data_IF_558151751617
#
_entry.id   IF_558151751617
#
_cell.length_a   1.000
_cell.length_b   1.000
_cell.length_c   1.000
_cell.angle_alpha   90.00
_cell.angle_beta   90.00
_cell.angle_gamma   90.00
#
_symmetry.space_group_name_H-M   'P 1'
#
loop_
_entity.id
_entity.type
_entity.pdbx_description
1 polymer ?
#
# COMPACT_ATOMS: atom_id res chain seq x y z
N UNK A 1 -4.70 -21.42 -34.01
CA UNK A 1 -5.13 -22.35 -32.68
C UNK A 1 -5.46 -21.34 -31.86
N UNK A 2 -6.86 -21.52 -31.44
CA UNK A 2 -7.55 -21.15 -30.24
C UNK A 2 -7.17 -21.95 -28.78
N UNK A 3 -6.54 -20.72 -28.01
CA UNK A 3 -5.82 -20.78 -26.69
C UNK A 3 -6.98 -20.38 -25.69
N UNK A 4 -7.09 -20.53 -24.83
CA UNK A 4 -8.43 -20.33 -23.61
C UNK A 4 -7.11 -20.22 -22.09
N UNK A 5 -7.38 -18.84 -22.15
CA UNK A 5 -6.54 -18.29 -20.63
C UNK A 5 -7.87 -18.46 -19.78
N UNK A 6 -8.08 -18.97 -18.27
CA UNK A 6 -8.59 -18.63 -17.71
C UNK A 6 -7.81 -17.29 -16.55
N UNK A 7 -8.04 -16.17 -16.99
CA UNK A 7 -7.64 -14.97 -15.66
C UNK A 7 -8.69 -14.95 -14.55
N UNK A 8 -8.27 -15.58 -13.45
CA UNK A 8 -9.15 -15.21 -12.10
C UNK A 8 -8.91 -13.76 -12.14
N UNK A 9 -9.93 -12.43 -12.64
CA UNK A 9 -10.49 -11.65 -11.39
C UNK A 9 -10.88 -11.61 -10.24
N UNK A 10 -10.20 -10.74 -9.49
CA UNK A 10 -11.12 -10.87 -8.24
C UNK A 10 -11.14 -9.65 -8.03
N UNK A 11 -12.52 -9.03 -8.12
CA UNK A 11 -13.63 -7.78 -7.33
C UNK A 11 -15.15 -7.73 -7.10
N UNK A 12 -15.20 -8.07 -6.04
CA UNK A 12 -16.52 -6.71 -5.43
C UNK A 12 -16.52 -7.30 -3.67
N UNK A 13 -15.87 -6.78 -2.88
CA UNK A 13 -16.41 -7.11 -1.90
C UNK A 13 -17.48 -6.23 -1.13
N UNK A 14 -18.95 -6.68 -0.66
CA UNK A 14 -20.23 -5.59 -0.75
C UNK A 14 -20.16 -5.61 0.66
N UNK A 15 -20.19 -4.69 1.58
CA UNK A 15 -20.25 -4.66 2.57
C UNK A 15 -21.55 -4.01 2.87
N UNK A 16 -22.24 -5.33 3.51
CA UNK A 16 -23.89 -5.29 4.05
C UNK A 16 -24.01 -4.83 5.90
N UNK A 17 -24.06 -4.22 5.75
CA UNK A 17 -24.66 -3.96 7.39
C UNK A 17 -25.97 -4.36 8.12
N UNK A 18 -26.14 -5.59 7.98
CA UNK A 18 -27.24 -5.51 9.01
C UNK A 18 -27.80 -5.60 10.04
N UNK A 19 -29.07 -4.72 10.38
CA UNK A 19 -29.65 -4.61 11.60
C UNK A 19 -31.03 -5.64 11.97
N UNK A 20 -30.71 -6.67 13.30
CA UNK A 20 -31.21 -7.08 13.30
C UNK A 20 -31.69 -7.11 15.19
N UNK A 21 -33.35 -7.09 15.47
CA UNK A 21 -33.72 -6.51 16.14
C UNK A 21 -34.25 -7.60 16.89
N UNK A 22 -33.16 -7.68 18.18
CA UNK A 22 -34.10 -8.50 19.54
C UNK A 22 -34.85 -7.07 20.29
N UNK A 23 -35.54 -7.77 20.21
CA UNK A 23 -36.79 -7.57 21.88
C UNK A 23 -36.84 -8.11 22.79
N UNK A 24 -37.29 -6.97 23.99
CA UNK A 24 -37.05 -5.53 24.56
C UNK A 24 -35.78 -5.03 25.31
N UNK A 25 -35.51 -3.83 24.40
CA UNK A 25 -34.92 -2.82 25.47
C UNK A 25 -33.39 -2.97 25.62
N UNK A 26 -32.45 -1.93 25.42
CA UNK A 26 -31.45 -1.49 25.84
C UNK A 26 -29.78 -1.92 25.52
N UNK A 27 -30.09 -2.91 24.65
CA UNK A 27 -28.40 -2.16 23.69
C UNK A 27 -28.51 -2.70 22.52
N UNK A 28 -27.50 -1.97 21.58
CA UNK A 28 -27.78 -2.06 19.91
C UNK A 28 -26.43 -2.59 19.88
N UNK A 29 -26.41 -4.04 19.14
CA UNK A 29 -25.35 -4.39 19.11
C UNK A 29 -25.35 -4.61 17.25
N UNK A 30 -24.00 -4.05 17.08
CA UNK A 30 -23.44 -3.75 16.01
C UNK A 30 -22.71 -5.38 15.06
N UNK A 31 -23.37 -5.19 13.89
CA UNK A 31 -22.25 -6.70 13.22
C UNK A 31 -22.07 -6.33 11.93
N UNK A 32 -20.43 -6.54 11.89
CA UNK A 32 -19.80 -6.13 10.17
C UNK A 32 -19.99 -7.77 9.80
N UNK A 33 -20.47 -7.75 8.84
CA UNK A 33 -20.55 -8.86 8.03
C UNK A 33 -20.20 -8.37 6.42
N UNK A 34 -19.02 -9.06 6.23
CA UNK A 34 -18.04 -8.99 4.72
C UNK A 34 -18.47 -10.22 4.09
N UNK A 35 -19.12 -10.55 2.86
CA UNK A 35 -19.21 -11.56 2.02
C UNK A 35 -17.94 -11.04 0.63
N UNK A 36 -17.62 -11.92 0.18
CA UNK A 36 -16.50 -11.72 -0.84
C UNK A 36 -17.42 -12.23 -1.80
N UNK A 37 -17.48 -11.93 -2.84
CA UNK A 37 -17.66 -12.20 -4.41
C UNK A 37 -16.38 -12.17 -5.07
N UNK A 38 -16.16 -13.46 -5.62
CA UNK A 38 -15.29 -13.71 -6.20
C UNK A 38 -16.12 -14.30 -8.02
N UNK A 39 -15.67 -13.74 -8.77
CA UNK A 39 -16.07 -13.40 -10.14
C UNK A 39 -15.13 -13.77 -11.07
N UNK A 40 -14.84 -14.97 -11.43
CA UNK A 40 -13.63 -15.65 -12.51
C UNK A 40 -14.37 -15.05 -13.85
N UNK A 41 -13.73 -14.55 -14.65
CA UNK A 41 -13.46 -13.82 -16.29
C UNK A 41 -12.43 -14.81 -16.87
N UNK A 42 -13.51 -15.58 -18.28
CA UNK A 42 -12.75 -15.92 -19.24
C UNK A 42 -12.16 -14.80 -20.24
N UNK A 43 -11.45 -14.37 -21.15
CA UNK A 43 -10.56 -13.96 -22.08
C UNK A 43 -10.40 -14.97 -23.03
N UNK A 44 -11.13 -14.57 -24.47
CA UNK A 44 -10.27 -15.28 -25.39
C UNK A 44 -9.52 -14.14 -26.49
N UNK A 45 -8.59 -15.23 -26.49
CA UNK A 45 -7.24 -14.41 -27.51
C UNK A 45 -7.06 -14.87 -28.67
N UNK A 46 -6.92 -14.15 -29.97
CA UNK A 46 -7.64 -14.96 -31.08
C UNK A 46 -5.93 -14.65 -32.07
N UNK A 47 -5.13 -15.42 -32.15
CA UNK A 47 -4.25 -15.22 -33.16
C UNK A 47 -4.62 -14.75 -34.66
N UNK A 48 -4.25 -13.55 -35.22
CA UNK A 48 -4.85 -13.35 -36.57
C UNK A 48 -3.85 -13.99 -37.69
N UNK A 49 -4.50 -14.15 -38.65
CA UNK A 49 -3.55 -14.59 -40.05
C UNK A 49 -2.07 -13.55 -40.28
N UNK A 50 -1.82 -12.26 -39.88
CA UNK A 50 -0.64 -11.69 -39.89
C UNK A 50 0.12 -11.78 -38.78
N UNK A 51 -0.07 -12.60 -37.32
CA UNK A 51 0.69 -13.27 -36.63
C UNK A 51 0.57 -11.78 -35.09
N UNK A 52 -0.53 -10.90 -35.35
CA UNK A 52 -1.06 -10.43 -34.42
C UNK A 52 -2.24 -10.99 -33.78
N UNK A 53 -2.26 -10.28 -31.96
CA UNK A 53 -3.43 -10.80 -31.55
C UNK A 53 -4.38 -9.67 -30.82
N UNK A 54 -5.65 -10.75 -31.07
CA UNK A 54 -7.11 -9.90 -30.49
C UNK A 54 -7.28 -10.34 -29.47
N UNK A 55 -8.15 -9.98 -28.72
CA UNK A 55 -8.80 -9.76 -26.99
C UNK A 55 -9.87 -9.82 -27.48
N UNK A 56 -10.73 -10.64 -27.01
CA UNK A 56 -12.18 -10.26 -26.54
C UNK A 56 -12.56 -10.02 -25.67
N UNK A 57 -13.76 -9.39 -25.49
CA UNK A 57 -14.40 -9.15 -23.97
C UNK A 57 -14.65 -10.15 -22.89
N UNK A 58 -14.15 -9.36 -21.91
CA UNK A 58 -14.03 -10.82 -20.92
C UNK A 58 -15.63 -11.41 -20.35
N UNK A 59 -15.72 -12.59 -20.07
CA UNK A 59 -16.99 -12.99 -19.99
C UNK A 59 -16.97 -13.98 -18.79
N UNK A 60 -18.20 -13.38 -17.83
CA UNK A 60 -17.87 -14.35 -16.51
C UNK A 60 -18.20 -15.34 -16.62
N UNK A 61 -17.69 -16.13 -15.88
CA UNK A 61 -17.93 -18.16 -16.11
C UNK A 61 -17.90 -18.59 -14.65
N UNK A 62 -17.30 -18.01 -13.95
CA UNK A 62 -18.09 -18.55 -12.39
C UNK A 62 -17.96 -17.22 -11.21
N UNK A 63 -19.21 -17.19 -10.87
CA UNK A 63 -19.13 -16.39 -9.48
C UNK A 63 -19.78 -17.57 -8.16
N UNK A 64 -18.67 -17.40 -7.12
CA UNK A 64 -18.69 -17.45 -5.91
C UNK A 64 -18.80 -16.53 -4.75
N UNK A 65 -19.74 -16.84 -4.16
CA UNK A 65 -19.77 -15.81 -2.67
C UNK A 65 -19.24 -16.69 -1.86
N UNK A 66 -18.69 -15.92 -1.21
CA UNK A 66 -17.68 -16.47 -0.12
C UNK A 66 -18.52 -15.95 1.38
N UNK A 67 -19.13 -16.41 1.90
CA UNK A 67 -19.93 -15.07 3.10
C UNK A 67 -18.57 -15.36 4.60
N UNK A 68 -18.93 -13.80 5.06
CA UNK A 68 -18.29 -13.59 6.18
C UNK A 68 -18.67 -14.46 7.25
N UNK A 69 -17.94 -13.95 8.42
CA UNK A 69 -18.09 -15.12 10.05
C UNK A 69 -18.67 -13.35 10.32
N UNK A 70 -19.66 -12.97 10.56
CA UNK A 70 -20.17 -11.44 11.50
C UNK A 70 -19.81 -11.14 12.39
N UNK A 71 -18.56 -10.03 12.79
CA UNK A 71 -18.33 -9.58 13.70
C UNK A 71 -18.82 -8.59 14.90
N UNK A 72 -18.88 -8.92 15.91
CA UNK A 72 -19.72 -7.80 16.70
C UNK A 72 -18.81 -6.79 16.92
N UNK A 73 -19.36 -5.50 17.12
CA UNK A 73 -19.01 -4.10 17.29
C UNK A 73 -19.02 -3.28 18.26
N UNK A 74 -18.35 -3.80 19.25
CA UNK A 74 -18.73 -2.78 20.56
C UNK A 74 -18.37 -1.49 20.31
N UNK A 75 -18.72 -0.19 20.38
CA UNK A 75 -19.19 0.92 20.70
C UNK A 75 -17.80 1.55 21.83
N UNK A 76 -17.42 2.43 21.58
CA UNK A 76 -16.66 2.51 23.12
C UNK A 76 -17.73 3.34 24.06
N UNK A 77 -17.43 2.98 25.12
CA UNK A 77 -18.07 3.41 26.42
C UNK A 77 -17.48 5.02 26.07
N UNK A 78 -18.17 5.96 26.45
CA UNK A 78 -18.10 7.25 27.07
C UNK A 78 -17.61 7.86 28.12
N UNK A 79 -16.36 7.61 28.57
CA UNK A 79 -15.46 8.19 30.07
C UNK A 79 -17.07 9.05 31.06
N UNK A 80 -16.85 8.44 32.01
CA UNK A 80 -18.25 9.32 32.83
C UNK A 80 -17.30 10.94 33.35
N UNK A 81 -17.61 11.79 32.63
CA UNK A 81 -17.50 13.38 33.19
C UNK A 81 -17.83 13.76 34.29
N UNK A 82 -17.63 13.44 35.17
CA UNK A 82 -17.90 14.36 36.30
C UNK A 82 -18.72 15.93 36.47
N UNK A 83 -19.77 16.23 36.64
CA UNK A 83 -20.18 17.43 36.09
C UNK A 83 -19.32 18.43 37.66
N UNK A 84 -19.59 19.67 37.74
CA UNK A 84 -18.78 20.78 38.29
C UNK A 84 -20.29 20.50 39.66
N UNK A 85 -20.14 21.00 41.11
CA UNK A 85 -20.67 21.11 41.45
C UNK A 85 -21.64 22.35 41.83
N UNK A 86 -22.98 22.21 41.56
CA UNK A 86 -24.17 23.29 41.11
C UNK A 86 -24.03 23.91 42.73
N UNK A 87 -24.04 25.54 42.71
CA UNK A 87 -24.25 26.26 43.49
C UNK A 87 -26.05 26.00 44.73
N UNK A 88 -25.52 26.60 45.92
CA UNK A 88 -26.84 26.45 46.93
C UNK A 88 -27.88 27.20 47.18
N UNK A 89 -28.62 27.20 46.69
CA UNK A 89 -29.45 28.08 46.87
C UNK A 89 -30.99 27.43 47.63
N UNK A 90 -31.18 27.53 48.99
CA UNK A 90 -32.38 27.51 49.51
C UNK A 90 -34.18 27.26 49.04
N UNK A 91 -34.74 26.18 49.47
CA UNK A 91 -35.91 26.12 48.66
C UNK A 91 -37.24 27.55 49.31
N UNK A 92 -38.13 27.24 48.71
CA UNK A 92 -39.30 26.79 49.87
C UNK A 92 -40.13 25.79 48.91
N UNK A 93 -40.70 24.89 49.62
CA UNK A 93 -42.30 23.77 49.73
C UNK A 93 -43.22 24.29 48.88
N UNK A 94 -44.21 23.26 48.55
CA UNK A 94 -45.80 22.98 48.51
C UNK A 94 -45.93 23.16 46.74
N UNK A 95 -47.08 22.19 46.33
CA UNK A 95 -47.36 20.85 46.88
C UNK A 95 -47.84 20.04 45.67
N UNK A 96 -48.25 18.75 46.06
CA UNK A 96 -49.19 17.45 45.22
C UNK A 96 -50.49 18.27 45.34
N UNK A 97 -51.34 17.58 43.92
CA UNK A 97 -52.40 17.19 43.99
C UNK A 97 -52.85 16.68 42.79
N UNK A 98 -53.91 15.95 42.12
CA UNK A 98 -54.94 15.22 41.14
C UNK A 98 -54.31 15.37 39.84
N UNK A 99 -54.51 13.82 39.41
CA UNK A 99 -54.81 13.33 37.81
C UNK A 99 -56.49 13.98 37.97
N UNK A 100 -56.90 13.93 36.59
CA UNK A 100 -57.98 13.07 36.00
C UNK A 100 -58.37 12.81 34.77
N UNK A 101 -58.54 12.11 34.47
CA UNK A 101 -58.79 11.05 32.89
C UNK A 101 -59.23 11.97 31.83
N UNK A 102 -58.41 11.90 30.79
CA UNK A 102 -59.28 11.73 29.34
C UNK A 102 -59.27 11.25 28.19
N UNK A 103 -59.50 9.92 27.61
CA UNK A 103 -60.45 9.82 26.25
C UNK A 103 -58.89 9.42 25.32
N UNK A 104 -58.87 8.07 24.89
CA UNK A 104 -59.03 7.33 23.61
C UNK A 104 -59.91 7.91 22.16
N UNK A 105 -59.02 8.61 21.20
CA UNK A 105 -59.32 9.07 19.43
C UNK A 105 -58.59 7.46 18.56
N UNK A 106 -59.37 6.68 17.90
CA UNK A 106 -58.59 5.74 17.29
C UNK A 106 -58.27 5.98 15.84
N UNK A 107 -57.88 6.35 14.96
CA UNK A 107 -57.78 6.26 13.32
C UNK A 107 -56.72 6.07 12.51
N UNK A 108 -56.99 4.36 11.98
CA UNK A 108 -55.67 4.05 11.16
C UNK A 108 -55.42 4.74 10.19
N UNK A 109 -54.17 4.26 9.86
CA UNK A 109 -53.01 5.12 8.80
C UNK A 109 -52.86 4.10 7.76
N UNK A 110 -53.42 4.03 6.29
CA UNK A 110 -52.70 3.25 5.24
C UNK A 110 -51.74 2.91 4.78
N UNK A 111 -51.58 1.44 4.41
CA UNK A 111 -50.45 0.70 3.81
C UNK A 111 -49.97 1.63 2.24
N UNK A 112 -48.84 1.71 2.17
CA UNK A 112 -47.88 1.69 1.18
C UNK A 112 -48.30 0.90 -0.28
N UNK A 113 -48.49 0.89 -1.75
CA UNK A 113 -48.31 0.47 -3.00
C UNK A 113 -47.05 0.53 -3.56
N UNK A 114 -46.85 -0.16 -4.22
CA UNK A 114 -45.52 -0.30 -4.89
C UNK A 114 -45.95 -0.03 -6.42
N UNK A 115 -44.81 0.92 -7.19
CA UNK A 115 -45.34 0.53 -8.85
C UNK A 115 -44.77 -0.30 -9.16
N UNK A 116 -45.23 -0.78 -10.67
CA UNK A 116 -45.16 -1.48 -11.88
C UNK A 116 -44.48 -1.24 -12.73
N UNK A 117 -42.95 -1.57 -13.09
CA UNK A 117 -42.75 -1.11 -14.28
C UNK A 117 -42.84 -2.36 -15.86
N UNK A 118 -43.31 -1.51 -16.71
CA UNK A 118 -43.65 -2.05 -17.95
C UNK A 118 -42.35 -3.33 -18.74
N UNK A 119 -42.60 -4.43 -19.16
CA UNK A 119 -42.06 -5.03 -20.26
C UNK A 119 -41.44 -4.84 -21.27
N UNK A 120 -39.93 -4.99 -21.55
CA UNK A 120 -39.49 -4.51 -22.66
C UNK A 120 -39.03 -5.98 -23.49
N UNK A 121 -39.35 -5.60 -24.88
CA UNK A 121 -39.78 -6.33 -26.07
C UNK A 121 -37.94 -6.95 -25.98
N UNK A 122 -38.18 -8.10 -26.39
CA UNK A 122 -36.90 -8.99 -27.56
C UNK A 122 -37.12 -8.30 -28.88
N UNK A 123 -35.88 -7.80 -29.46
CA UNK A 123 -35.56 -7.92 -30.75
C UNK A 123 -34.64 -9.15 -31.12
N UNK A 124 -34.69 -10.41 -31.43
CA UNK A 124 -33.96 -11.53 -31.94
C UNK A 124 -33.58 -11.19 -33.30
N UNK A 125 -32.01 -10.70 -33.33
CA UNK A 125 -31.30 -10.48 -34.55
C UNK A 125 -30.46 -11.42 -35.10
N UNK A 126 -31.38 -12.37 -36.06
CA UNK A 126 -30.68 -13.68 -37.62
C UNK A 126 -29.40 -13.01 -37.41
N UNK A 127 -28.42 -14.15 -37.66
CA UNK A 127 -27.27 -13.78 -38.27
C UNK A 127 -26.90 -14.28 -39.76
N UNK A 128 -26.46 -13.81 -39.93
CA UNK A 128 -26.16 -13.42 -41.78
C UNK A 128 -25.35 -14.99 -42.29
N UNK A 129 -25.84 -15.40 -43.14
CA UNK A 129 -25.19 -16.42 -43.54
C UNK A 129 -24.27 -16.14 -44.77
N UNK A 130 -23.06 -15.91 -44.97
CA UNK A 130 -22.17 -16.47 -46.21
C UNK A 130 -21.45 -17.82 -46.09
N UNK A 131 -21.81 -18.57 -47.18
CA UNK A 131 -21.22 -19.14 -47.44
C UNK A 131 -19.95 -19.34 -48.80
N UNK A 132 -18.65 -20.10 -48.26
CA UNK A 132 -17.83 -20.29 -49.36
C UNK A 132 -17.38 -21.90 -49.24
N UNK A 133 -17.26 -22.11 -50.55
CA UNK A 133 -16.68 -23.82 -50.73
C UNK A 133 -15.14 -23.52 -50.51
N UNK A 134 -15.27 -25.36 -50.64
CA UNK A 134 -13.59 -25.77 -49.79
C UNK A 134 -12.47 -25.94 -50.63
N UNK A 135 -11.57 -24.93 -50.35
CA UNK A 135 -10.60 -25.32 -51.72
C UNK A 135 -9.38 -26.47 -50.63
N UNK A 136 -8.73 -27.67 -51.57
CA UNK A 136 -8.37 -28.58 -51.62
C UNK A 136 -6.93 -28.41 -50.62
N UNK A 137 -6.47 -28.91 -49.82
CA UNK A 137 -4.70 -29.55 -49.49
C UNK A 137 -3.95 -29.76 -50.52
N UNK A 138 -2.67 -29.35 -49.92
CA UNK A 138 -1.63 -30.64 -50.09
C UNK A 138 -0.75 -30.69 -48.67
N UNK A 139 -0.68 -32.15 -48.70
CA UNK A 139 -0.18 -32.73 -47.39
C UNK A 139 1.62 -32.35 -47.04
N UNK A 140 2.22 -32.44 -45.77
CA UNK A 140 3.07 -32.66 -45.83
C UNK A 140 3.49 -33.65 -45.21
N UNK A 141 5.12 -33.92 -45.65
CA UNK A 141 5.34 -35.54 -45.74
C UNK A 141 6.21 -35.67 -44.48
N UNK A 142 6.29 -36.61 -43.82
CA UNK A 142 7.37 -37.48 -43.13
C UNK A 142 8.07 -36.94 -42.00
N UNK A 143 7.32 -37.78 -41.01
CA UNK A 143 8.49 -37.73 -39.62
C UNK A 143 9.95 -38.19 -39.50
N UNK A 144 10.26 -37.61 -38.80
CA UNK A 144 11.85 -38.20 -38.30
C UNK A 144 11.88 -38.20 -36.87
N UNK A 145 12.59 -39.03 -36.54
CA UNK A 145 12.32 -39.25 -34.68
C UNK A 145 14.25 -39.14 -34.73
N UNK A 146 14.36 -38.60 -33.13
CA UNK A 146 15.89 -38.64 -33.35
C UNK A 146 16.06 -40.08 -32.08
N UNK A 147 16.95 -41.11 -33.06
CA UNK A 147 17.76 -41.85 -32.33
C UNK A 147 18.45 -41.40 -30.68
N UNK A 148 17.70 -42.55 -29.79
CA UNK A 148 18.61 -42.19 -28.38
C UNK A 148 19.71 -43.32 -28.62
N UNK A 149 21.10 -42.83 -28.38
CA UNK A 149 21.96 -43.81 -28.32
C UNK A 149 22.32 -44.25 -26.69
N UNK A 150 22.34 -45.64 -26.05
CA UNK A 150 22.45 -45.13 -24.62
C UNK A 150 24.28 -45.24 -24.49
N UNK A 151 24.48 -44.22 -23.50
CA UNK A 151 26.25 -44.47 -23.35
C UNK A 151 25.97 -44.85 -21.64
N UNK A 152 26.86 -45.88 -21.30
CA UNK A 152 26.97 -46.34 -20.34
C UNK A 152 27.83 -45.09 -19.31
N UNK A 153 27.25 -45.42 -18.13
CA UNK A 153 27.86 -44.35 -17.24
C UNK A 153 28.80 -44.97 -16.03
N UNK A 154 30.64 -44.87 -16.33
CA UNK A 154 31.01 -45.67 -15.65
C UNK A 154 31.08 -44.64 -14.37
N UNK A 155 31.11 -44.92 -13.06
CA UNK A 155 31.75 -44.37 -11.66
C UNK A 155 33.02 -43.83 -11.27
N UNK A 156 33.17 -42.93 -12.04
CA UNK A 156 34.74 -42.48 -11.24
C UNK A 156 34.15 -41.03 -10.40
N UNK A 157 35.01 -41.78 -8.89
CA UNK A 157 35.33 -41.40 -7.97
C UNK A 157 36.09 -40.20 -7.79
N UNK A 158 35.49 -38.85 -7.72
CA UNK A 158 36.45 -37.50 -7.67
C UNK A 158 36.39 -37.07 -6.20
N UNK A 159 38.11 -36.69 -5.50
CA UNK A 159 38.07 -35.95 -4.13
C UNK A 159 37.63 -35.00 -3.79
N UNK A 160 37.13 -34.76 -2.66
CA UNK A 160 36.54 -33.25 -2.10
C UNK A 160 37.56 -32.76 -1.97
N UNK A 161 37.29 -31.53 -2.54
CA UNK A 161 38.29 -30.03 -1.98
C UNK A 161 37.49 -29.64 -0.66
N UNK A 162 38.54 -29.82 0.29
CA UNK A 162 38.10 -28.56 1.37
C UNK A 162 38.47 -27.63 0.97
N UNK A 163 36.86 -26.53 1.06
CA UNK A 163 38.08 -25.37 1.25
C UNK A 163 37.61 -24.83 2.08
N UNK A 164 39.06 -23.69 2.06
CA UNK A 164 39.21 -22.74 3.29
C UNK A 164 38.20 -21.70 3.49
N UNK A 165 38.01 -21.87 5.02
CA UNK A 165 37.26 -20.80 5.39
C UNK A 165 37.06 -19.02 4.81
N UNK A 166 36.32 -18.35 4.48
CA UNK A 166 36.70 -17.23 4.25
C UNK A 166 37.24 -16.21 5.20
N UNK A 167 37.61 -15.15 5.38
CA UNK A 167 38.14 -14.28 6.61
C UNK A 167 37.29 -13.33 6.72
N UNK A 168 36.38 -13.74 8.21
CA UNK A 168 35.86 -12.75 8.39
C UNK A 168 35.97 -11.44 8.50
N UNK A 169 35.62 -10.55 8.14
CA UNK A 169 36.02 -9.04 7.51
C UNK A 169 35.89 -8.33 9.69
N UNK A 170 36.90 -7.33 9.37
CA UNK A 170 36.70 -6.84 10.76
C UNK A 170 35.32 -5.72 11.05
N UNK A 171 34.45 -5.59 11.83
CA UNK A 171 33.37 -6.16 12.64
C UNK A 171 34.04 -4.26 12.95
N UNK A 172 33.74 -3.40 12.03
CA UNK A 172 33.61 -1.58 13.03
C UNK A 172 32.59 -1.71 13.88
N UNK A 173 32.86 -1.12 14.90
CA UNK A 173 32.26 -0.33 16.03
C UNK A 173 30.90 0.78 15.24
N UNK A 174 29.70 0.20 15.56
CA UNK A 174 28.54 1.64 15.19
C UNK A 174 29.17 2.70 15.20
N UNK A 175 29.18 3.00 13.85
CA UNK A 175 29.47 5.10 14.28
C UNK A 175 28.29 5.66 15.37
N UNK A 176 28.15 6.32 16.34
CA UNK A 176 27.69 7.15 17.04
C UNK A 176 26.76 7.81 16.43
N UNK A 177 24.91 7.10 16.71
CA UNK A 177 24.03 7.55 16.23
C UNK A 177 24.08 8.10 15.06
N UNK A 178 24.21 7.36 13.72
CA UNK A 178 23.53 8.20 12.43
C UNK A 178 22.29 8.43 12.53
N UNK A 179 21.72 10.28 12.80
CA UNK A 179 20.24 10.49 12.88
C UNK A 179 19.66 9.79 11.68
N UNK A 180 18.38 9.73 12.38
CA UNK A 180 16.96 8.90 11.36
C UNK A 180 16.54 9.70 10.41
N UNK A 181 16.65 10.67 10.64
CA UNK A 181 15.63 12.25 10.13
C UNK A 181 16.28 12.68 8.87
N UNK A 182 15.34 12.53 7.85
CA UNK A 182 15.58 12.87 6.15
C UNK A 182 14.89 13.60 5.55
N UNK A 183 14.95 14.61 4.72
CA UNK A 183 14.59 15.07 3.95
C UNK A 183 13.94 14.94 2.55
N UNK A 184 12.20 15.16 2.76
CA UNK A 184 11.68 14.97 1.09
C UNK A 184 11.50 16.27 0.45
N UNK A 185 11.80 16.46 -0.25
CA UNK A 185 11.94 18.00 -1.13
C UNK A 185 11.90 18.02 -2.51
N UNK A 186 10.99 18.70 -2.84
CA UNK A 186 11.34 19.13 -4.28
C UNK A 186 12.58 20.05 -4.69
N UNK A 187 12.87 21.06 -4.04
CA UNK A 187 13.68 21.91 -4.11
C UNK A 187 14.92 22.23 -3.26
N UNK A 188 16.03 21.41 -4.17
CA UNK A 188 17.51 21.93 -3.28
C UNK A 188 17.93 22.75 -2.59
N UNK A 189 17.60 24.11 -3.00
CA UNK A 189 17.84 25.03 -2.57
C UNK A 189 17.40 25.07 -1.36
N UNK A 190 16.15 24.48 -0.38
CA UNK A 190 15.78 25.16 0.80
C UNK A 190 16.26 23.80 1.82
N UNK A 191 16.90 22.98 1.38
CA UNK A 191 17.64 22.17 2.28
C UNK A 191 18.66 22.76 2.71
N UNK A 192 19.14 23.95 2.23
CA UNK A 192 20.27 24.60 3.12
C UNK A 192 19.88 25.00 5.17
N UNK A 193 18.42 25.63 4.54
CA UNK A 193 17.82 25.55 5.77
C UNK A 193 18.20 24.85 6.83
N UNK A 194 18.22 23.23 6.68
CA UNK A 194 18.63 22.36 7.46
C UNK A 194 20.36 21.67 8.23
N UNK A 195 20.80 22.40 7.22
CA UNK A 195 22.16 22.31 7.39
C UNK A 195 23.06 22.25 9.05
N UNK A 196 22.31 23.20 9.95
CA UNK A 196 22.91 23.56 11.29
C UNK A 196 22.07 21.77 12.47
N UNK A 197 21.08 20.89 11.72
CA UNK A 197 20.59 20.33 12.04
C UNK A 197 21.12 19.03 12.12
N UNK A 198 21.73 18.37 13.49
CA UNK A 198 22.77 17.35 12.89
C UNK A 198 22.21 16.14 13.00
N UNK A 199 21.26 15.62 13.22
CA UNK A 199 20.16 14.62 13.49
C UNK A 199 19.61 14.36 12.15
N UNK A 200 19.38 15.27 11.31
CA UNK A 200 19.02 14.83 9.53
C UNK A 200 20.57 14.85 9.28
N UNK A 201 20.27 13.25 7.95
CA UNK A 201 21.80 12.77 7.68
C UNK A 201 21.16 12.22 6.25
N UNK A 202 20.26 12.43 5.63
CA UNK A 202 19.63 11.95 4.33
C UNK A 202 18.83 12.78 3.57
N UNK A 203 18.28 12.99 2.44
CA UNK A 203 16.83 13.31 1.54
C UNK A 203 17.33 12.67 0.43
N UNK A 204 15.98 12.50 0.12
CA UNK A 204 14.98 11.89 -1.74
C UNK A 204 13.78 13.23 -1.58
N UNK A 205 14.41 13.04 -3.34
CA UNK A 205 12.74 13.78 -4.27
C UNK A 205 11.86 13.55 -4.89
N UNK A 206 11.60 11.89 -5.02
CA UNK A 206 10.95 11.13 -5.21
C UNK A 206 11.36 10.77 -6.80
N UNK A 207 12.86 11.14 -7.10
CA UNK A 207 13.72 11.32 -8.87
C UNK A 207 14.73 10.39 -8.29
N UNK A 208 15.13 9.54 -9.77
CA UNK A 208 16.47 8.74 -9.61
C UNK A 208 17.86 9.64 -9.23
N UNK A 209 17.80 10.80 -9.40
CA UNK A 209 19.01 11.83 -9.41
C UNK A 209 18.36 13.13 -8.42
N UNK A 210 19.30 14.09 -8.24
CA UNK A 210 19.53 15.17 -8.00
C UNK A 210 20.65 16.22 -8.21
N UNK A 211 20.43 17.30 -8.37
CA UNK A 211 21.24 18.48 -8.28
C UNK A 211 22.50 18.80 -7.10
N UNK A 212 22.95 19.83 -6.89
CA UNK A 212 23.95 19.32 -5.86
C UNK A 212 23.25 19.90 -4.29
N UNK A 213 23.53 19.20 -3.64
CA UNK A 213 22.52 18.94 -2.05
C UNK A 213 23.66 19.14 -0.97
N UNK A 214 23.48 20.13 0.44
CA UNK A 214 24.45 20.15 1.60
C UNK A 214 25.01 18.61 1.40
N UNK A 215 26.40 19.17 1.86
CA UNK A 215 27.50 17.79 2.02
C UNK A 215 27.25 16.77 3.30
N UNK A 216 26.29 17.17 4.39
CA UNK A 216 25.88 16.31 4.84
C UNK A 216 25.15 15.44 4.82
N UNK A 217 24.14 15.76 3.79
CA UNK A 217 23.09 14.32 3.73
C UNK A 217 23.51 13.51 2.29
N UNK A 218 23.10 12.37 2.97
CA UNK A 218 23.04 11.19 1.79
C UNK A 218 21.92 11.72 1.08
N UNK A 219 22.00 11.52 -0.55
CA UNK A 219 20.87 11.57 -1.38
C UNK A 219 20.42 10.32 -1.72
N UNK A 220 19.45 9.37 -1.51
CA UNK A 220 18.82 8.45 -1.83
C UNK A 220 17.98 8.74 -2.81
N UNK A 221 18.55 7.80 -3.81
CA UNK A 221 17.51 8.11 -5.75
C UNK A 221 16.81 6.72 -5.00
N UNK A 222 15.49 7.33 -6.04
CA UNK A 222 13.86 6.32 -5.92
C UNK A 222 13.75 6.23 -7.85
N UNK A 223 13.40 4.60 -7.91
CA UNK A 223 13.03 4.81 -9.14
C UNK A 223 11.49 4.37 -8.55
N UNK A 224 11.03 5.42 -8.97
CA UNK A 224 9.08 5.91 -8.74
C UNK A 224 8.37 5.05 -9.34
N UNK A 225 8.50 4.30 -10.31
CA UNK A 225 7.39 3.84 -10.60
C UNK A 225 8.21 3.36 -12.42
N UNK A 226 7.28 2.38 -13.26
CA UNK A 226 7.93 1.22 -14.32
C UNK A 226 7.61 2.01 -15.64
N UNK A 227 7.02 2.95 -15.55
CA UNK A 227 6.91 4.03 -16.75
C UNK A 227 8.35 4.39 -17.65
N UNK A 228 8.49 4.07 -19.12
CA UNK A 228 9.49 4.43 -19.61
C UNK A 228 10.75 6.09 -19.05
N UNK A 229 9.92 7.07 -18.96
CA UNK A 229 10.62 8.06 -18.66
C UNK A 229 11.19 7.80 -17.18
N UNK A 230 10.50 6.97 -16.38
CA UNK A 230 11.19 6.35 -14.74
C UNK A 230 12.10 5.52 -14.98
N UNK A 231 12.51 4.17 -15.97
CA UNK A 231 13.67 3.50 -16.12
C UNK A 231 14.62 3.70 -17.38
N UNK A 232 14.24 4.32 -18.14
CA UNK A 232 15.06 4.34 -19.02
C UNK A 232 16.93 4.79 -18.65
N UNK A 233 16.48 5.75 -17.53
CA UNK A 233 17.91 6.40 -16.96
C UNK A 233 18.29 5.81 -15.23
N UNK A 234 16.97 5.05 -15.10
CA UNK A 234 17.62 4.24 -13.84
C UNK A 234 18.91 3.95 -13.27
N UNK A 235 19.46 2.78 -14.16
CA UNK A 235 20.53 2.49 -13.61
C UNK A 235 21.94 3.15 -13.89
N UNK A 236 21.58 3.88 -14.96
CA UNK A 236 22.88 5.31 -14.93
C UNK A 236 22.75 6.18 -13.82
N UNK A 237 21.91 6.64 -12.89
CA UNK A 237 21.39 7.51 -11.98
C UNK A 237 21.80 6.89 -10.42
N UNK A 238 21.48 5.37 -10.61
CA UNK A 238 21.41 4.73 -9.43
C UNK A 238 23.11 4.35 -9.04
N UNK A 239 23.58 3.89 -10.35
CA UNK A 239 25.45 3.92 -10.41
C UNK A 239 26.15 5.31 -9.87
N UNK A 240 25.68 6.72 -10.73
CA UNK A 240 26.08 7.77 -10.15
C UNK A 240 25.59 8.00 -8.73
N UNK A 241 24.76 7.77 -8.18
CA UNK A 241 24.24 7.93 -6.37
C UNK A 241 25.54 7.31 -5.89
N UNK A 242 25.10 5.66 -6.04
CA UNK A 242 26.19 5.26 -5.31
C UNK A 242 27.62 5.53 -5.57
N UNK A 243 28.48 6.23 -6.52
CA UNK A 243 29.82 6.41 -6.78
C UNK A 243 29.92 7.87 -5.66
N UNK A 244 28.58 8.47 -5.35
CA UNK A 244 28.60 9.55 -4.82
C UNK A 244 28.22 9.40 -3.33
N UNK A 245 28.69 8.58 -2.93
CA UNK A 245 27.95 7.81 -1.78
C UNK A 245 27.06 7.73 -0.75
N UNK A 246 25.95 7.18 -2.29
CA UNK A 246 24.75 6.76 -1.95
C UNK A 246 24.95 5.45 -1.23
N UNK A 247 23.77 4.44 -0.36
CA UNK A 247 24.14 3.64 0.48
C UNK A 247 22.72 2.61 0.40
N UNK A 248 21.29 3.62 -0.21
CA UNK A 248 20.23 2.95 -0.39
C UNK A 248 20.04 3.32 -1.37
N UNK A 249 18.76 2.17 -1.92
CA UNK A 249 18.01 2.60 -3.30
C UNK A 249 16.72 2.39 -3.05
N UNK A 250 15.84 3.26 -2.91
CA UNK A 250 14.17 3.66 -2.88
C UNK A 250 13.48 2.81 -4.40
N UNK A 251 12.19 2.22 -4.06
CA UNK A 251 11.62 1.49 -5.49
C UNK A 251 10.45 2.58 -5.19
N UNK A 252 9.12 1.49 -6.27
CA UNK A 252 8.29 2.36 -6.26
C UNK A 252 7.46 3.35 -5.43
N UNK A 253 6.68 4.30 -5.95
CA UNK A 253 6.10 5.09 -5.18
C UNK A 253 4.98 4.98 -5.21
N UNK A 254 4.46 4.42 -3.86
CA UNK A 254 2.82 4.06 -3.90
C UNK A 254 2.38 3.50 -5.20
N UNK A 255 2.90 2.48 -5.49
CA UNK A 255 2.15 1.48 -6.65
C UNK A 255 0.46 0.91 -6.08
N UNK A 256 0.05 0.84 -5.27
CA UNK A 256 -0.93 0.38 -4.91
C UNK A 256 -1.80 1.89 -4.47
N UNK A 257 -1.50 3.25 -5.11
CA UNK A 257 -2.69 4.53 -5.76
C UNK A 257 -2.24 4.35 -7.10
N UNK A 258 -3.57 4.48 -7.61
CA UNK A 258 -3.81 4.33 -9.07
C UNK A 258 -3.52 6.12 -9.66
N UNK A 259 -3.47 7.14 -8.91
CA UNK A 259 -2.77 8.34 -9.24
C UNK A 259 -1.44 8.71 -9.20
N UNK A 260 -0.91 7.00 -8.69
CA UNK A 260 0.71 7.30 -8.43
C UNK A 260 1.74 6.52 -9.73
N UNK A 261 2.47 5.69 -8.91
CA UNK A 261 3.33 4.42 -9.82
C UNK A 261 2.46 3.44 -10.18
N UNK A 262 1.03 3.45 -9.39
CA UNK A 262 -0.29 2.41 -10.19
C UNK A 262 -0.10 1.14 -10.28
N UNK A 263 0.70 0.02 -10.00
CA UNK A 263 1.20 -1.22 -10.09
C UNK A 263 0.85 -1.99 -9.45
N UNK A 264 0.01 -3.36 -10.08
CA UNK A 264 -0.16 -4.86 -9.20
C UNK A 264 1.09 -5.03 -8.35
N UNK A 265 0.92 -5.78 -7.34
CA UNK A 265 2.02 -6.24 -7.08
C UNK A 265 3.06 -7.24 -7.72
N UNK A 266 1.99 -8.05 -7.92
CA UNK A 266 2.82 -8.69 -9.27
C UNK A 266 3.76 -8.08 -10.30
N UNK A 267 3.56 -7.21 -11.36
CA UNK A 267 4.27 -6.53 -11.67
C UNK A 267 5.19 -5.81 -11.41
N UNK A 268 4.78 -4.76 -9.74
CA UNK A 268 6.11 -4.10 -9.15
C UNK A 268 7.21 -5.56 -8.94
N UNK A 269 6.76 -6.82 -8.25
CA UNK A 269 7.60 -7.77 -8.25
C UNK A 269 9.07 -7.63 -9.06
N UNK A 270 7.95 -7.88 -10.51
CA UNK A 270 9.07 -8.06 -11.89
C UNK A 270 9.92 -7.23 -12.16
N UNK A 271 9.33 -5.99 -11.95
CA UNK A 271 9.81 -4.69 -12.07
C UNK A 271 11.32 -4.72 -11.28
N UNK A 272 11.16 -4.74 -9.85
CA UNK A 272 11.87 -5.39 -8.51
C UNK A 272 13.02 -5.87 -8.91
N UNK A 273 12.59 -7.23 -9.87
CA UNK A 273 13.65 -8.21 -10.19
C UNK A 273 14.58 -7.63 -11.38
N UNK A 274 14.12 -7.42 -12.00
CA UNK A 274 14.65 -6.31 -13.36
C UNK A 274 15.64 -5.44 -12.97
N UNK A 275 15.41 -4.04 -12.09
CA UNK A 275 15.61 -3.08 -11.80
C UNK A 275 16.42 -2.52 -11.02
N UNK A 276 16.18 -3.07 -9.43
CA UNK A 276 16.24 -3.06 -7.95
C UNK A 276 17.33 -4.28 -7.94
N UNK A 277 17.09 -5.81 -8.23
CA UNK A 277 17.78 -6.66 -7.85
C UNK A 277 19.29 -6.90 -8.47
N UNK A 278 19.91 -6.05 -9.53
CA UNK A 278 20.95 -5.78 -9.45
C UNK A 278 22.21 -5.22 -8.70
N UNK A 279 21.18 -4.45 -7.89
CA UNK A 279 21.95 -3.61 -6.92
C UNK A 279 22.20 -3.72 -5.77
N UNK A 280 21.64 -5.53 -5.47
CA UNK A 280 21.73 -6.07 -4.13
C UNK A 280 23.09 -6.13 -2.93
N UNK A 281 23.51 -6.01 -3.85
CA UNK A 281 25.37 -6.20 -3.04
C UNK A 281 26.06 -5.07 -3.34
N UNK A 282 25.46 -4.32 -3.87
CA UNK A 282 26.23 -2.91 -4.12
C UNK A 282 25.89 -1.78 -2.81
N UNK A 283 24.09 -2.03 -2.74
CA UNK A 283 23.62 -0.67 -1.79
C UNK A 283 22.55 -1.73 -1.38
N UNK A 284 21.99 -0.68 0.09
CA UNK A 284 20.54 -1.72 0.38
C UNK A 284 19.29 -1.04 0.42
N UNK A 285 18.82 -1.80 -0.50
CA UNK A 285 17.39 -2.18 -1.12
C UNK A 285 16.14 -2.20 -0.19
N UNK A 286 15.58 -0.54 -0.58
CA UNK A 286 13.79 -0.82 0.23
C UNK A 286 13.07 -0.64 -0.87
N UNK A 287 12.04 -1.11 -0.27
CA UNK A 287 10.78 -1.78 -1.01
C UNK A 287 10.01 -0.51 -1.56
N UNK A 288 8.99 -0.82 -2.40
CA UNK A 288 8.15 -0.28 -2.91
C UNK A 288 7.62 0.36 -2.06
N UNK A 289 7.29 1.60 -1.40
CA UNK A 289 6.57 2.62 -0.32
C UNK A 289 5.04 2.75 -0.39
N UNK A 290 3.91 2.37 0.25
CA UNK A 290 2.84 2.02 -0.13
C UNK A 290 2.20 2.96 0.89
N UNK A 291 1.11 3.48 0.73
CA UNK A 291 -0.25 4.36 1.50
C UNK A 291 -0.25 3.63 2.68
N UNK A 292 -1.14 4.33 3.38
CA UNK A 292 -1.81 3.49 4.39
C UNK A 292 -3.41 3.34 4.15
N UNK A 293 -3.76 3.27 2.88
CA UNK A 293 -4.79 2.81 2.52
C UNK A 293 -5.26 1.67 2.86
N UNK A 294 -6.42 1.37 3.06
CA UNK A 294 -7.24 0.05 3.41
C UNK A 294 -7.76 -1.20 2.03
N UNK A 295 -8.06 -2.08 2.20
CA UNK A 295 -8.79 -3.15 1.60
C UNK A 295 -7.17 -3.78 0.78
N UNK A 296 -7.12 -3.65 -0.86
CA UNK A 296 -5.91 -4.40 -1.19
C UNK A 296 -4.69 -3.16 -1.34
N UNK A 297 -4.84 -2.36 -0.75
CA UNK A 297 -4.00 -1.01 -1.00
C UNK A 297 -3.36 -1.28 0.40
N UNK A 298 -2.10 -0.51 0.36
CA UNK A 298 -1.37 -0.24 2.32
C UNK A 298 -0.73 -1.75 2.20
N UNK A 299 -0.81 -2.03 3.27
CA UNK A 299 -0.52 -3.24 4.16
C UNK A 299 -0.54 -4.49 3.43
N UNK A 300 -1.69 -4.71 3.16
CA UNK A 300 -1.97 -5.95 1.92
C UNK A 300 -1.20 -5.59 0.76
N UNK A 301 -1.16 -5.12 -0.17
CA UNK A 301 -0.67 -4.70 -1.34
C UNK A 301 1.01 -4.71 -0.89
N UNK A 302 1.49 -4.78 0.13
CA UNK A 302 2.58 -4.89 0.53
C UNK A 302 3.04 -6.07 0.81
N UNK A 303 2.04 -6.97 1.70
CA UNK A 303 2.21 -8.62 1.86
C UNK A 303 2.23 -8.95 0.64
N UNK A 304 1.42 -8.88 -0.25
CA UNK A 304 1.31 -9.69 -1.60
C UNK A 304 2.69 -9.33 -2.37
N UNK A 305 3.10 -8.33 -2.59
CA UNK A 305 4.16 -8.01 -3.15
C UNK A 305 5.55 -9.04 -2.20
N UNK A 306 5.63 -8.78 -1.47
CA UNK A 306 6.69 -9.66 -0.53
C UNK A 306 6.70 -11.12 -1.36
N UNK A 307 5.65 -11.68 -1.07
CA UNK A 307 5.37 -13.08 -1.26
C UNK A 307 5.54 -13.31 -2.95
N UNK A 308 5.20 -12.37 -3.63
CA UNK A 308 5.39 -12.39 -4.67
C UNK A 308 7.03 -12.20 -5.51
N UNK A 309 7.65 -11.41 -4.54
CA UNK A 309 8.74 -11.44 -4.56
C UNK A 309 10.21 -12.14 -3.98
N UNK A 310 9.58 -13.18 -3.61
CA UNK A 310 10.21 -14.10 -2.89
C UNK A 310 11.29 -14.67 -3.13
N UNK A 311 12.17 -14.44 -4.16
CA UNK A 311 13.61 -14.04 -4.12
C UNK A 311 14.42 -13.17 -4.39
N UNK A 312 13.50 -12.01 -3.63
CA UNK A 312 13.78 -10.02 -3.82
C UNK A 312 15.00 -10.06 -2.70
N UNK A 313 15.74 -9.48 -2.61
CA UNK A 313 16.81 -8.71 -2.05
C UNK A 313 15.84 -7.70 -1.39
N UNK A 314 15.22 -7.83 -0.47
CA UNK A 314 14.84 -6.61 0.47
C UNK A 314 15.04 -6.17 1.68
N UNK A 315 16.14 -5.33 1.78
CA UNK A 315 16.75 -4.40 3.01
C UNK A 315 15.71 -4.41 4.10
N UNK A 316 15.11 -3.39 3.82
CA UNK A 316 13.99 -2.37 4.27
C UNK A 316 12.66 -2.25 3.86
N UNK A 317 11.65 -1.94 4.34
CA UNK A 317 10.13 -1.60 4.42
C UNK A 317 10.11 -0.15 3.99
N UNK A 318 9.60 0.42 3.05
CA UNK A 318 8.95 1.83 2.89
C UNK A 318 7.38 2.13 2.99
N UNK A 319 7.17 2.84 3.59
CA UNK A 319 5.87 3.49 4.60
C UNK A 319 5.58 5.01 3.82
N UNK A 320 4.14 5.01 3.87
CA UNK A 320 3.78 6.35 4.19
C UNK A 320 2.37 6.36 4.94
N UNK A 321 2.15 7.43 5.46
CA UNK A 321 1.05 7.83 6.40
C UNK A 321 0.49 8.96 6.72
N UNK A 322 -0.68 9.21 6.14
CA UNK A 322 -1.82 10.10 5.64
C UNK A 322 -2.58 10.11 6.55
N UNK A 323 -3.33 11.48 7.43
CA UNK A 323 -4.75 11.64 7.73
C UNK A 323 -5.09 10.60 8.53
N UNK A 324 -4.21 9.26 8.88
CA UNK A 324 -4.52 8.44 10.28
C UNK A 324 -4.95 8.54 11.59
N UNK A 325 -5.13 9.71 12.18
CA UNK A 325 -5.50 9.55 13.35
C UNK A 325 -4.63 10.60 13.84
N UNK A 326 -4.36 10.37 15.56
CA UNK A 326 -3.47 11.10 16.54
C UNK A 326 -2.12 9.55 16.54
N UNK A 327 -0.99 10.37 17.29
CA UNK A 327 0.22 9.76 17.53
C UNK A 327 0.42 8.60 17.95
N UNK A 328 -0.64 7.96 18.80
CA UNK A 328 -1.22 6.58 18.65
C UNK A 328 -1.17 5.52 17.79
N UNK A 329 -2.76 6.41 16.86
CA UNK A 329 -3.04 6.01 15.88
C UNK A 329 -1.68 5.32 14.68
N UNK A 330 -0.69 6.09 14.39
CA UNK A 330 0.50 6.37 13.87
C UNK A 330 1.45 5.53 14.62
N UNK A 331 1.64 5.11 15.57
CA UNK A 331 2.47 3.65 16.31
C UNK A 331 1.89 2.74 15.80
N UNK A 332 1.04 2.40 16.46
CA UNK A 332 -0.04 1.02 15.92
C UNK A 332 0.13 0.78 14.50
N UNK A 333 0.09 1.24 13.83
CA UNK A 333 0.19 1.36 12.17
C UNK A 333 2.05 1.02 12.16
N UNK A 334 2.43 1.72 12.58
CA UNK A 334 4.24 1.12 12.20
C UNK A 334 4.26 -0.07 12.99
N UNK A 335 3.63 -0.20 14.23
CA UNK A 335 4.04 -2.03 14.68
C UNK A 335 3.02 -2.58 13.64
N UNK A 336 1.90 -2.95 12.62
CA UNK A 336 1.35 -3.51 12.09
C UNK A 336 2.25 -3.47 10.85
N UNK A 337 2.21 -2.57 10.14
CA UNK A 337 3.61 -2.43 9.37
C UNK A 337 4.82 -3.51 9.17
N UNK A 338 5.31 -3.19 10.41
CA UNK A 338 6.87 -3.70 10.34
C UNK A 338 6.38 -5.23 10.42
N UNK A 339 5.66 -5.75 11.03
CA UNK A 339 4.74 -7.20 11.03
C UNK A 339 4.48 -7.31 9.37
N UNK A 340 3.97 -6.41 8.74
CA UNK A 340 3.35 -7.23 7.57
C UNK A 340 4.74 -7.08 6.64
N UNK A 341 5.60 -6.02 7.13
CA UNK A 341 6.92 -6.06 6.37
C UNK A 341 7.62 -6.79 6.03
N UNK A 342 7.40 -8.38 7.10
CA UNK A 342 7.90 -9.27 7.29
C UNK A 342 9.17 -9.10 8.37
N UNK A 343 9.22 -7.96 9.62
CA UNK A 343 9.84 -7.66 10.15
C UNK A 343 11.10 -7.19 9.90
N UNK A 344 11.47 -6.47 9.23
CA UNK A 344 12.78 -5.81 8.41
C UNK A 344 12.31 -4.42 8.83
N UNK A 345 13.45 -3.48 8.96
CA UNK A 345 13.66 -2.09 9.46
C UNK A 345 12.58 -1.26 8.56
N UNK A 346 12.05 -0.45 9.20
CA UNK A 346 11.03 0.70 8.10
C UNK A 346 11.83 2.05 8.20
N UNK A 347 10.92 1.99 6.67
CA UNK A 347 11.65 3.53 6.33
C UNK A 347 10.20 4.36 6.00
N UNK A 348 9.80 5.79 6.93
CA UNK A 348 8.81 5.91 7.02
C UNK A 348 9.06 7.33 6.24
N UNK A 349 9.17 7.20 5.00
CA UNK A 349 9.35 8.24 3.56
C UNK A 349 8.17 9.25 3.65
N UNK A 350 7.53 9.07 3.90
CA UNK A 350 6.27 10.19 4.26
C UNK A 350 5.39 9.63 5.41
N UNK A 351 5.51 10.64 6.19
CA UNK A 351 4.18 11.10 7.17
C UNK A 351 4.15 12.56 7.64
N UNK A 352 2.59 13.14 7.27
CA UNK A 352 1.95 13.87 7.63
C UNK A 352 1.03 14.15 8.58
N UNK A 353 0.71 15.02 9.43
CA UNK A 353 -0.70 15.66 10.38
C UNK A 353 -1.31 16.40 9.81
N UNK A 354 -2.26 16.19 9.96
CA UNK A 354 -3.69 17.03 10.08
C UNK A 354 -3.59 17.70 11.10
N UNK A 355 -4.60 19.30 10.77
CA UNK A 355 -4.94 20.09 11.84
C UNK A 355 -4.20 21.15 11.93
N UNK A 356 -4.26 22.27 12.93
CA UNK A 356 -3.43 23.33 12.56
C UNK A 356 -1.83 23.53 12.71
N UNK A 357 -1.09 24.41 12.93
CA UNK A 357 0.32 24.08 13.11
C UNK A 357 0.68 23.81 14.60
N UNK A 358 0.52 24.31 15.23
CA UNK A 358 -0.06 23.88 16.95
C UNK A 358 -0.41 22.10 17.16
N UNK A 359 -1.47 21.68 16.37
CA UNK A 359 -1.22 19.95 16.09
C UNK A 359 -0.63 19.67 15.56
N UNK A 360 -0.30 19.81 14.77
CA UNK A 360 1.47 19.45 13.53
C UNK A 360 2.35 19.30 14.33
N UNK A 361 2.90 20.36 15.18
CA UNK A 361 3.93 20.51 15.78
C UNK A 361 3.91 19.75 17.03
N UNK A 362 3.35 19.16 17.60
CA UNK A 362 2.55 18.38 18.84
C UNK A 362 2.82 16.49 18.01
N UNK A 363 2.10 16.79 17.47
CA UNK A 363 2.30 15.38 16.55
C UNK A 363 3.95 14.71 16.42
N UNK A 364 4.09 16.03 15.41
CA UNK A 364 5.69 16.14 15.26
C UNK A 364 6.59 15.29 16.42
N UNK A 365 6.42 16.17 17.72
CA UNK A 365 7.54 16.22 18.53
C UNK A 365 7.43 15.19 19.24
N UNK A 366 6.02 14.02 19.43
CA UNK A 366 5.47 13.01 20.54
C UNK A 366 6.29 11.83 19.39
N UNK A 367 6.00 11.71 18.01
CA UNK A 367 6.07 10.51 17.00
C UNK A 367 7.61 10.59 16.80
N UNK A 368 8.52 11.77 16.50
CA UNK A 368 9.64 11.77 16.39
C UNK A 368 10.56 11.00 17.25
N UNK A 369 10.05 11.53 18.89
CA UNK A 369 10.74 11.39 19.93
C UNK A 369 10.84 9.96 19.98
N UNK A 370 9.56 8.82 19.65
CA UNK A 370 9.05 7.91 19.72
C UNK A 370 9.82 7.02 18.61
N UNK A 371 9.93 7.28 17.01
CA UNK A 371 10.71 7.00 15.63
C UNK A 371 12.21 6.78 16.58
N UNK A 372 12.87 7.69 16.90
CA UNK A 372 14.39 7.92 17.37
C UNK A 372 14.69 6.62 18.42
N UNK A 373 13.95 6.48 19.35
CA UNK A 373 14.09 5.35 19.96
C UNK A 373 13.34 3.52 19.35
N UNK A 374 12.36 3.86 18.62
CA UNK A 374 11.95 2.77 18.39
C UNK A 374 13.03 1.95 17.10
N UNK A 375 13.84 0.71 18.08
CA UNK A 375 14.43 0.11 16.78
C UNK A 375 14.31 -0.42 15.77
N UNK A 376 12.97 -1.07 15.38
CA UNK A 376 12.37 -1.03 13.92
C UNK A 376 12.29 -0.21 13.19
N UNK A 377 12.72 1.15 13.58
CA UNK A 377 12.82 2.40 12.52
C UNK A 377 14.11 2.87 12.37
N UNK A 378 14.53 2.83 11.09
CA UNK A 378 15.31 2.99 10.50
C UNK A 378 16.09 4.47 9.76
N UNK A 379 14.76 4.69 9.40
CA UNK A 379 14.69 6.48 8.73
C UNK A 379 13.57 7.02 9.19
N UNK A 380 13.64 7.91 8.74
CA UNK A 380 11.98 8.48 8.67
C UNK A 380 12.26 9.89 7.83
N UNK A 381 11.10 10.76 7.38
CA UNK A 381 11.06 11.57 6.21
C UNK A 381 9.81 12.65 6.33
N UNK A 382 9.56 13.92 7.31
CA UNK A 382 8.58 14.11 7.54
C UNK A 382 7.68 14.69 5.93
N UNK A 383 6.20 15.08 5.56
CA UNK A 383 6.37 14.96 4.30
C UNK A 383 5.71 17.18 4.36
N UNK A 384 6.24 17.96 3.80
CA UNK A 384 7.69 17.41 3.37
C UNK A 384 8.60 18.63 3.35
N UNK A 385 9.86 18.76 2.54
CA UNK A 385 10.70 20.49 2.62
C UNK A 385 10.18 21.25 1.61
N UNK A 386 9.09 22.06 1.93
CA UNK A 386 8.45 23.44 0.84
C UNK A 386 8.60 24.40 1.79
N UNK A 387 8.42 25.36 0.70
CA UNK A 387 7.74 27.08 1.39
C UNK A 387 6.58 26.73 1.52
N UNK A 388 6.26 27.77 3.27
CA UNK A 388 5.23 27.14 3.51
C UNK A 388 4.61 26.05 4.34
N UNK A 389 5.52 25.34 4.30
CA UNK A 389 5.26 23.51 5.10
C UNK A 389 6.73 23.91 6.16
N UNK A 390 7.83 23.08 5.99
CA UNK A 390 8.74 22.91 6.83
C UNK A 390 9.60 24.16 6.32
N UNK A 391 9.44 24.79 5.62
CA UNK A 391 10.45 26.56 5.50
C UNK A 391 9.48 27.24 4.91
N UNK A 392 9.67 28.98 5.74
CA UNK A 392 9.61 30.27 5.47
C UNK A 392 10.76 30.95 4.63
N UNK A 393 9.93 31.00 3.43
CA UNK A 393 11.13 31.53 2.08
C UNK A 393 12.70 30.47 2.23
N UNK A 394 13.85 30.65 2.64
CA UNK A 394 14.52 30.03 2.92
C UNK A 394 15.30 29.62 4.18
N UNK A 395 14.65 30.19 5.24
CA UNK A 395 14.45 29.91 6.73
C UNK A 395 13.60 28.66 7.34
N UNK A 396 14.29 27.72 8.50
CA UNK A 396 13.47 27.28 8.91
C UNK A 396 11.50 28.07 9.50
N UNK A 397 10.36 27.19 9.17
CA UNK A 397 9.19 27.59 9.57
C UNK A 397 9.22 27.29 11.05
N UNK A 398 7.98 27.69 11.55
CA UNK A 398 7.86 26.88 13.01
C UNK A 398 7.63 25.53 13.32
N UNK A 399 6.68 25.27 12.13
CA UNK A 399 7.10 23.32 11.97
C UNK A 399 8.72 23.14 11.93
N UNK A 400 9.03 23.77 11.24
CA UNK A 400 10.35 23.24 10.17
C UNK A 400 11.41 23.29 11.65
N UNK A 401 11.21 24.14 11.91
CA UNK A 401 12.08 24.12 13.91
C UNK A 401 11.44 22.96 14.83
N UNK A 402 10.18 22.87 14.98
CA UNK A 402 10.05 21.39 15.31
C UNK A 402 10.98 19.93 14.83
N UNK A 403 10.65 20.30 13.52
CA UNK A 403 11.29 19.12 12.89
C UNK A 403 12.77 18.84 12.82
N UNK A 404 13.47 20.22 12.94
CA UNK A 404 15.19 20.38 13.04
C UNK A 404 15.07 20.15 14.56
N UNK A 405 14.59 20.34 15.31
CA UNK A 405 15.19 20.37 16.94
C UNK A 405 14.70 19.40 17.94
N UNK A 406 13.23 19.26 17.61
CA UNK A 406 12.82 17.66 18.37
C UNK A 406 13.56 16.24 18.17
#
# INVERSE_FOLDING_TARGET
>A
MRTSFSTLAVMVTSLLVKEAFGAPALRRDYYLDTDSVVVTEEIWVNQLPDGSYSTGLPTAVVTSTIDGNPVLVTEPVPSPTNPPPAPIFDAPAIAEVAVPDSTTSTSPIPEPTLPSVPDAVFIEQKPPSTSVEPTTYPTPTTSVTPTVVPTTLESVAIPTPSVPAAPVAPIVPPISSSGKRGLAYNAANLLSAFTSASNVTWAYNWGSSTVAIPSNLEYVPMLWGLRQSETSNWHESADKALAAGSTHLLAFNEPDLGAQANLGYAEAAAGYLTYMQPYASKAKLVSPAVTNGGGEMGLTWLSNFLRACSSCTIDKVALHWYNGGDAAAFKEYMAKAYTAGGNRPLWITEFEASGSDEEQAAFLTEVMAWMDKTDYIERYAYFMVSDGNLVDGTTLSKLGSAYASS
#
